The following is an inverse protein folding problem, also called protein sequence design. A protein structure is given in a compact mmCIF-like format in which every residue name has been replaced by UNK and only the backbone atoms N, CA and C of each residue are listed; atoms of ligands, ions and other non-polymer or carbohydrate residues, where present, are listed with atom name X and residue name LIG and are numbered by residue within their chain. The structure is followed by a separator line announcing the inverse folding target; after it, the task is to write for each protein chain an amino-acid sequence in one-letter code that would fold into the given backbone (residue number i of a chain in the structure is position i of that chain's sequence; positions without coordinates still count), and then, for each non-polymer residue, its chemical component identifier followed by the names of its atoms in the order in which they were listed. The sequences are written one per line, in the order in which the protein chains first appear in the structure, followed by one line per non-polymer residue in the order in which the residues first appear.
data_IF_399711715293
#
_entry.id   IF_399711715293
#
_cell.length_a   1.000
_cell.length_b   1.000
_cell.length_c   1.000
_cell.angle_alpha   90.00
_cell.angle_beta   90.00
_cell.angle_gamma   90.00
#
_symmetry.space_group_name_H-M   'P 1'
#
loop_
_entity.id
_entity.type
_entity.pdbx_description
1 polymer ?
#
# COMPACT_ATOMS: atom_id res chain seq x y z
N UNK A 1 -18.72 17.02 -0.32
CA UNK A 1 -17.69 18.32 -1.33
C UNK A 1 -17.30 18.01 -2.70
N UNK A 2 -16.49 19.17 -3.31
CA UNK A 2 -16.46 18.82 -4.76
C UNK A 2 -14.89 18.08 -4.46
N UNK A 3 -13.91 18.28 -3.31
CA UNK A 3 -12.32 18.45 -3.19
C UNK A 3 -12.73 16.98 -2.13
N UNK A 4 -13.07 15.76 -1.90
CA UNK A 4 -12.96 14.97 -1.51
C UNK A 4 -11.83 14.53 -2.04
N UNK A 5 -10.62 13.66 -0.92
CA UNK A 5 -9.58 12.88 -2.03
C UNK A 5 -9.18 11.62 -1.09
N UNK A 6 -8.89 10.58 -1.22
CA UNK A 6 -8.60 9.73 -0.87
C UNK A 6 -8.79 7.46 -1.40
N UNK A 7 -8.47 7.21 -0.85
CA UNK A 7 -8.24 5.45 -1.35
C UNK A 7 -9.04 4.58 -0.53
N UNK A 8 -9.53 4.14 -1.27
CA UNK A 8 -9.75 2.10 -0.45
C UNK A 8 -8.66 1.17 -1.16
N UNK A 9 -8.09 0.70 0.21
CA UNK A 9 -6.97 0.22 0.71
C UNK A 9 -7.00 -0.91 1.98
N UNK A 10 -6.01 -2.02 1.65
CA UNK A 10 -6.00 -2.98 2.44
C UNK A 10 -4.42 -2.08 3.13
N UNK A 11 -4.50 -2.30 4.35
CA UNK A 11 -3.54 -1.50 4.79
C UNK A 11 -2.89 -2.97 5.91
N UNK A 12 -1.46 -3.16 5.61
CA UNK A 12 -1.23 -4.69 6.22
C UNK A 12 0.12 -3.86 7.09
N UNK A 13 -0.02 -3.86 8.42
CA UNK A 13 1.33 -3.64 9.28
C UNK A 13 2.21 -4.86 9.86
N UNK A 14 3.31 -4.79 9.87
CA UNK A 14 4.42 -5.24 10.04
C UNK A 14 5.44 -4.74 11.02
N UNK A 15 5.96 -6.00 12.03
CA UNK A 15 7.04 -5.32 12.97
C UNK A 15 8.01 -6.51 12.93
N UNK A 16 9.33 -6.20 13.59
CA UNK A 16 10.63 -6.53 13.67
C UNK A 16 10.26 -7.71 14.93
N UNK A 17 9.60 -7.52 15.68
CA UNK A 17 9.24 -8.10 16.85
C UNK A 17 7.80 -8.53 17.20
N UNK A 18 7.19 -9.36 18.04
CA UNK A 18 5.99 -9.78 18.89
C UNK A 18 5.61 -9.05 19.64
N UNK A 19 6.03 -7.58 19.74
CA UNK A 19 5.29 -6.48 20.89
C UNK A 19 4.31 -6.11 20.31
N UNK A 20 3.37 -4.91 21.47
CA UNK A 20 2.49 -4.37 20.82
C UNK A 20 2.82 -2.77 20.63
N UNK A 21 4.07 -2.50 19.86
CA UNK A 21 4.35 -1.17 20.02
C UNK A 21 3.70 -0.19 18.43
N UNK A 22 4.70 0.23 17.55
CA UNK A 22 4.00 0.80 16.84
C UNK A 22 4.84 0.10 15.61
N UNK A 23 4.22 -0.35 14.35
CA UNK A 23 4.72 -0.77 13.37
C UNK A 23 6.22 -0.17 12.51
N UNK A 24 6.84 -1.14 12.02
CA UNK A 24 8.15 -0.64 11.52
C UNK A 24 7.82 -0.34 9.94
N UNK A 25 7.09 -0.93 9.51
CA UNK A 25 6.90 -1.42 7.80
C UNK A 25 5.03 -1.07 7.82
N UNK A 26 4.41 -0.37 6.72
CA UNK A 26 3.01 -0.09 6.41
C UNK A 26 3.01 -1.38 4.67
N UNK A 27 2.22 -2.26 4.43
CA UNK A 27 1.97 -2.33 3.32
C UNK A 27 0.55 -2.25 2.84
N UNK A 28 0.82 -1.43 1.91
CA UNK A 28 -0.93 -0.93 1.59
C UNK A 28 -1.18 -1.58 0.23
N UNK A 29 -2.39 -1.93 -0.41
CA UNK A 29 -2.83 -2.41 -1.76
C UNK A 29 -4.10 -1.76 -2.14
N UNK A 30 -3.96 -0.40 -3.01
CA UNK A 30 -4.95 0.12 -2.91
C UNK A 30 -6.14 -0.45 -4.25
N UNK A 31 -7.32 -0.50 -3.94
CA UNK A 31 -8.40 -0.85 -5.16
C UNK A 31 -8.50 0.65 -6.01
N UNK A 32 -9.20 1.42 -5.40
CA UNK A 32 -9.88 3.00 -6.00
C UNK A 32 -9.28 3.77 -5.12
N UNK A 33 -8.85 5.26 -6.04
CA UNK A 33 -8.67 6.31 -5.37
C UNK A 33 -8.86 7.60 -6.30
N UNK A 34 -8.38 8.27 -5.57
CA UNK A 34 -7.99 10.17 -6.24
C UNK A 34 -6.85 10.35 -5.69
N UNK A 35 -6.00 9.58 -4.73
CA UNK A 35 -5.43 10.29 -3.79
C UNK A 35 -3.51 9.99 -4.32
N UNK A 36 -2.87 10.54 -3.87
CA UNK A 36 -1.18 10.02 -4.27
C UNK A 36 -0.42 9.54 -3.28
N UNK A 37 0.07 8.09 -3.22
CA UNK A 37 0.67 7.26 -2.62
C UNK A 37 2.17 7.98 -1.96
N UNK A 38 1.99 7.71 -0.95
CA UNK A 38 3.45 8.25 -0.11
C UNK A 38 5.03 8.18 -1.03
N UNK A 39 5.97 9.28 -1.24
CA UNK A 39 6.93 8.45 -1.68
C UNK A 39 6.74 8.49 -2.91
N UNK A 40 7.61 7.69 -3.83
CA UNK A 40 8.01 8.02 -5.94
C UNK A 40 7.56 6.45 -6.10
N UNK A 41 7.16 6.33 -7.37
CA UNK A 41 6.95 5.56 -8.40
C UNK A 41 8.53 4.61 -8.18
N UNK A 42 8.64 3.38 -8.12
CA UNK A 42 10.04 3.00 -7.97
C UNK A 42 9.76 1.30 -8.58
N UNK A 43 8.56 0.82 -9.30
CA UNK A 43 8.36 -0.29 -9.89
C UNK A 43 7.15 -0.01 -10.71
N UNK A 44 6.93 -0.66 -11.76
CA UNK A 44 5.76 -0.57 -12.51
C UNK A 44 5.22 -1.56 -13.27
N UNK A 45 4.06 -1.88 -13.16
CA UNK A 45 3.26 -3.43 -13.60
C UNK A 45 4.17 -4.67 -13.19
N UNK A 46 4.71 -4.36 -12.29
CA UNK A 46 5.02 -5.42 -10.77
C UNK A 46 4.17 -6.84 -10.62
N UNK A 47 2.87 -6.58 -10.31
CA UNK A 47 1.85 -8.06 -10.80
C UNK A 47 0.99 -7.57 -10.99
N UNK A 48 0.32 -8.67 -11.15
CA UNK A 48 -1.38 -8.56 -11.93
C UNK A 48 -2.05 -9.74 -10.71
N UNK A 49 -2.81 -9.02 -10.08
CA UNK A 49 -3.82 -9.12 -9.25
C UNK A 49 -5.67 -8.80 -9.41
N UNK A 50 -6.47 -9.55 -9.08
CA UNK A 50 -7.93 -9.46 -8.75
C UNK A 50 -8.26 -8.53 -10.30
N UNK A 51 -7.68 -9.02 -11.42
CA UNK A 51 -8.21 -8.59 -12.82
C UNK A 51 -7.36 -7.36 -12.85
N UNK A 52 -6.74 -6.26 -11.91
CA UNK A 52 -5.81 -5.10 -12.11
C UNK A 52 -4.04 -5.52 -12.35
N UNK A 53 -3.12 -4.82 -12.46
CA UNK A 53 -1.98 -4.54 -12.88
C UNK A 53 -1.49 -3.51 -11.92
N UNK A 54 -0.47 -3.46 -10.83
CA UNK A 54 -0.07 -2.75 -9.95
C UNK A 54 1.06 -2.13 -10.00
N UNK A 55 1.20 -0.99 -9.77
CA UNK A 55 2.84 -0.28 -9.81
C UNK A 55 2.80 -0.19 -8.17
N UNK A 56 4.51 -0.24 -8.41
CA UNK A 56 4.63 0.16 -6.53
C UNK A 56 5.15 1.23 -6.58
N UNK A 57 4.89 2.11 -5.40
CA UNK A 57 4.97 3.19 -4.54
C UNK A 57 6.00 3.17 -3.68
N UNK A 58 6.89 3.94 -3.13
CA UNK A 58 7.55 3.44 -1.89
C UNK A 58 8.23 4.85 -1.22
N UNK A 59 8.19 4.87 0.08
CA UNK A 59 8.93 6.77 0.79
C UNK A 59 8.26 6.18 2.53
N UNK A 60 9.14 7.14 3.47
CA UNK A 60 9.10 7.02 4.15
C UNK A 60 7.50 8.12 4.86
N UNK A 61 6.99 7.49 5.65
CA UNK A 61 5.60 8.20 6.18
C UNK A 61 6.29 9.49 7.62
N UNK A 62 7.06 10.17 7.65
CA UNK A 62 7.46 10.95 8.94
C UNK A 62 6.39 11.28 9.53
N UNK A 63 4.84 11.65 9.31
CA UNK A 63 3.97 11.37 9.60
C UNK A 63 3.99 9.95 11.21
N UNK A 64 3.81 8.99 10.70
CA UNK A 64 3.26 8.08 10.95
C UNK A 64 4.59 7.02 11.45
N UNK A 65 5.95 7.41 11.15
CA UNK A 65 7.14 7.06 11.69
C UNK A 65 7.56 5.70 11.35
N UNK A 66 6.98 5.23 9.99
CA UNK A 66 7.50 4.09 9.49
C UNK A 66 7.57 3.90 7.75
N UNK A 67 8.33 3.16 6.95
CA UNK A 67 8.63 2.84 5.86
C UNK A 67 7.38 2.15 5.74
N UNK A 68 6.99 2.74 4.53
CA UNK A 68 5.71 2.75 3.27
C UNK A 68 5.99 1.85 1.80
N UNK A 69 5.11 0.63 1.53
CA UNK A 69 4.98 0.11 0.38
C UNK A 69 3.62 0.39 -0.62
N UNK A 70 3.54 1.16 -1.40
CA UNK A 70 1.51 1.37 -1.40
C UNK A 70 1.92 0.69 -3.27
N UNK A 71 0.96 -0.49 -3.47
CA UNK A 71 0.86 -0.90 -4.36
C UNK A 71 -0.50 -0.03 -5.30
N UNK A 72 -0.39 -0.10 -6.00
CA UNK A 72 -1.58 0.90 -6.87
C UNK A 72 -2.16 0.49 -8.42
N UNK A 73 -3.21 0.24 -8.84
CA UNK A 73 -3.39 0.34 -9.85
C UNK A 73 -2.41 1.12 -10.77
N UNK A 74 -2.07 0.64 -12.16
CA UNK A 74 -0.99 1.24 -12.74
C UNK A 74 -1.69 2.29 -13.64
N UNK A 75 -0.51 3.41 -13.53
CA UNK A 75 -0.53 4.63 -13.81
C UNK A 75 -1.92 5.34 -13.51
N UNK A 76 -2.75 5.04 -11.96
CA UNK A 76 -3.69 5.95 -11.82
C UNK A 76 -3.26 7.04 -10.42
N UNK A 77 -2.10 7.26 -10.04
CA UNK A 77 -1.32 8.13 -8.88
C UNK A 77 -2.06 8.96 -9.30
N UNK A 78 -2.73 10.05 -8.90
CA UNK A 78 -3.26 11.30 -8.84
C UNK A 78 -4.64 11.47 -9.69
N UNK A 79 -5.01 10.46 -10.24
CA UNK A 79 -6.38 10.69 -10.86
C UNK A 79 -7.54 11.46 -10.63
N UNK A 80 -7.83 12.03 -11.12
CA UNK A 80 -8.55 13.66 -10.69
C UNK A 80 -9.80 12.99 -9.87
N UNK A 81 -10.87 12.14 -10.24
CA UNK A 81 -11.84 11.41 -9.52
C UNK A 81 -11.70 10.47 -8.64
N UNK A 82 -12.32 10.54 -7.55
CA UNK A 82 -13.16 9.50 -6.78
C UNK A 82 -14.47 8.67 -7.07
N UNK A 83 -13.85 7.83 -7.15
CA UNK A 83 -15.06 6.55 -7.38
C UNK A 83 -15.76 6.48 -6.31
N UNK A 84 -17.17 6.40 -6.45
CA UNK A 84 -17.98 6.39 -5.15
C UNK A 84 -18.65 4.60 -5.16
N UNK A 85 -18.05 3.73 -5.66
CA UNK A 85 -18.44 2.46 -5.91
C UNK A 85 -16.86 1.45 -6.71
N UNK A 86 -16.65 0.61 -5.75
CA UNK A 86 -15.54 -0.33 -6.39
C UNK A 86 -15.52 -1.76 -5.60
N UNK A 87 -14.97 -2.44 -6.57
CA UNK A 87 -14.21 -3.96 -5.93
C UNK A 87 -12.73 -4.21 -5.58
N UNK A 88 -12.54 -5.03 -4.70
CA UNK A 88 -11.10 -5.64 -4.72
C UNK A 88 -10.90 -7.13 -4.12
N UNK A 89 -10.78 -7.87 -5.01
CA UNK A 89 -10.65 -9.34 -4.13
C UNK A 89 -9.15 -9.99 -4.64
N UNK A 90 -7.99 -9.88 -3.59
CA UNK A 90 -6.64 -10.02 -4.12
C UNK A 90 -6.35 -10.98 -2.76
N UNK A 91 -5.54 -11.61 -3.11
CA UNK A 91 -4.30 -12.69 -2.39
C UNK A 91 -3.45 -11.65 -2.36
N UNK A 92 -3.06 -11.33 -0.60
CA UNK A 92 -2.04 -10.53 -0.27
C UNK A 92 -0.47 -11.14 -0.51
N UNK A 93 -0.50 -13.10 -0.36
CA UNK A 93 0.73 -13.76 -0.59
C UNK A 93 1.47 -13.19 -1.62
N UNK A 94 0.89 -12.92 -3.14
CA UNK A 94 1.77 -12.44 -3.94
C UNK A 94 2.36 -11.47 -3.95
N UNK A 95 1.88 -10.38 -3.16
CA UNK A 95 2.52 -9.05 -3.30
C UNK A 95 4.11 -8.99 -2.26
N UNK A 96 3.66 -9.69 -1.10
CA UNK A 96 4.50 -10.14 -0.40
C UNK A 96 5.59 -10.56 -0.34
N UNK A 97 5.44 -11.39 -1.17
CA UNK A 97 6.61 -12.59 -2.10
C UNK A 97 7.20 -11.69 -3.35
N UNK A 98 6.95 -10.87 -3.57
CA UNK A 98 7.42 -10.03 -4.68
C UNK A 98 8.16 -8.97 -4.05
N UNK A 99 7.89 -8.57 -3.05
CA UNK A 99 8.30 -7.46 -1.93
C UNK A 99 10.02 -8.12 -1.52
N UNK A 100 9.74 -9.43 -0.94
CA UNK A 100 10.62 -10.61 -0.47
C UNK A 100 11.61 -10.83 -1.35
N UNK A 101 11.54 -10.95 -2.91
CA UNK A 101 11.80 -11.23 -3.94
C UNK A 101 12.98 -9.98 -4.51
N UNK A 102 12.00 -8.98 -4.22
CA UNK A 102 12.93 -7.48 -5.16
C UNK A 102 12.92 -6.40 -4.52
N UNK A 103 12.75 -6.67 -3.01
CA UNK A 103 13.62 -5.71 -1.73
C UNK A 103 13.55 -6.22 -0.67
N UNK A 104 13.44 -7.19 -0.45
CA UNK A 104 14.24 -7.58 0.56
C UNK A 104 15.68 -7.10 1.65
N UNK A 105 16.82 -6.90 0.47
CA UNK A 105 18.13 -6.70 0.52
C UNK A 105 18.39 -4.89 0.98
N UNK A 106 16.87 -4.00 0.75
CA UNK A 106 16.64 -2.87 1.30
C UNK A 106 16.72 -2.76 3.17
N UNK A 107 16.31 -3.83 3.20
CA UNK A 107 16.50 -4.21 5.01
C UNK A 107 15.11 -3.85 5.36
N UNK A 108 13.94 -3.36 4.83
CA UNK A 108 13.13 -2.90 5.11
C UNK A 108 11.52 -3.53 5.07
N UNK A 109 11.36 -4.37 4.45
CA UNK A 109 10.54 -5.78 4.65
C UNK A 109 11.82 -6.78 4.73
N UNK A 110 11.32 -8.19 4.87
CA UNK A 110 11.23 -9.07 5.16
C UNK A 110 10.37 -10.49 5.40
N UNK A 111 10.61 -11.40 5.00
CA UNK A 111 9.42 -12.57 5.02
C UNK A 111 9.59 -12.98 7.11
N UNK A 112 10.70 -12.40 7.55
CA UNK A 112 10.69 -12.92 9.12
C UNK A 112 10.16 -11.70 10.27
N UNK A 113 9.63 -10.80 9.13
CA UNK A 113 8.43 -9.90 10.10
C UNK A 113 7.21 -10.38 10.38
N UNK A 114 6.74 -9.68 11.56
CA UNK A 114 5.43 -10.54 11.60
C UNK A 114 4.61 -9.17 11.45
N UNK A 115 3.85 -10.08 11.35
CA UNK A 115 2.20 -9.30 10.90
C UNK A 115 1.48 -8.83 12.09
N UNK A 116 1.45 -7.76 12.47
CA UNK A 116 0.91 -6.79 13.15
C UNK A 116 -0.52 -6.72 13.28
N UNK A 117 -1.13 -6.34 12.03
CA UNK A 117 -2.46 -6.36 11.26
C UNK A 117 -2.81 -5.74 10.20
N UNK A 118 -4.55 -6.50 9.83
CA UNK A 118 -4.38 -6.13 8.57
C UNK A 118 -5.89 -5.49 8.24
N UNK A 119 -5.87 -4.68 8.07
CA UNK A 119 -7.11 -3.34 7.64
C UNK A 119 -7.61 -3.57 6.29
N UNK A 120 -8.90 -3.01 6.43
CA UNK A 120 -9.49 -3.00 4.97
C UNK A 120 -10.56 -1.53 5.37
N UNK A 121 -10.50 -0.39 4.55
CA UNK A 121 -10.94 0.81 4.72
C UNK A 121 -10.83 1.90 3.63
N UNK A 122 -11.47 3.00 4.01
CA UNK A 122 -11.51 3.85 3.06
C UNK A 122 -10.99 5.20 4.02
N UNK A 123 -10.03 6.01 3.58
CA UNK A 123 -9.03 6.75 3.99
C UNK A 123 -9.28 8.39 3.11
N UNK A 124 -9.51 9.32 4.12
CA UNK A 124 -9.63 10.84 3.66
C UNK A 124 -8.35 11.29 4.03
N UNK A 125 -8.02 11.85 2.64
CA UNK A 125 -6.31 12.66 2.91
C UNK A 125 -6.93 13.55 2.45
N UNK A 126 -8.24 14.64 1.83
CA UNK A 126 -8.51 15.77 1.96
C UNK A 126 -9.87 15.92 1.47
N UNK A 127 -10.53 17.16 2.09
CA UNK A 127 -12.30 17.26 2.11
C UNK A 127 -12.44 18.50 2.05
#
# INVERSE_FOLDING_TARGET
GTNLAGDFAYDIFFRWDTAKGNPQLEVMIWGDHNSWPIGTLTASKVITAGGRTFDLWEGFNSGAGYYVYTFIPTGTAGQATLKTSGSLNVDAKPFLNWLQTNRSKDGRYNNSMYLHAAEAGFEVVRG
#
